data_IF_887479969444
#
_entry.id   IF_887479969444
#
_cell.length_a   1.000
_cell.length_b   1.000
_cell.length_c   1.000
_cell.angle_alpha   90.00
_cell.angle_beta   90.00
_cell.angle_gamma   90.00
#
_symmetry.space_group_name_H-M   'P 1'
#
loop_
_entity.id
_entity.type
_entity.pdbx_description
1 polymer ?
#
# COMPACT_ATOMS: atom_id res chain seq x y z
N UNK A 1 29.08 50.01 -113.57
CA UNK A 1 29.69 48.81 -113.55
C UNK A 1 28.66 47.67 -112.74
N UNK A 2 28.61 46.86 -113.52
CA UNK A 2 26.95 46.18 -112.75
C UNK A 2 27.72 45.31 -112.05
N UNK A 3 27.52 45.13 -110.45
CA UNK A 3 27.89 44.32 -109.87
C UNK A 3 27.74 42.77 -110.37
N UNK A 4 28.58 41.71 -110.28
CA UNK A 4 28.52 40.29 -110.70
C UNK A 4 27.19 39.90 -109.98
N UNK A 5 25.97 38.97 -110.25
CA UNK A 5 24.79 38.63 -109.21
C UNK A 5 24.80 37.40 -108.55
N UNK A 6 26.40 36.93 -108.69
CA UNK A 6 27.10 35.93 -107.71
C UNK A 6 27.64 36.79 -106.47
N UNK A 7 28.26 38.16 -106.60
CA UNK A 7 28.52 38.40 -105.51
C UNK A 7 27.45 39.10 -104.70
N UNK A 8 26.26 39.69 -105.37
CA UNK A 8 25.02 39.99 -104.29
C UNK A 8 24.45 39.31 -103.81
N UNK A 9 24.50 38.19 -104.67
CA UNK A 9 23.51 36.14 -103.82
C UNK A 9 24.51 36.34 -102.56
N UNK A 10 25.85 36.47 -102.59
CA UNK A 10 26.94 35.74 -101.49
C UNK A 10 26.77 36.85 -100.51
N UNK A 11 26.52 38.28 -100.49
CA UNK A 11 26.21 39.42 -99.94
C UNK A 11 24.96 39.51 -98.73
N UNK A 12 24.11 38.62 -100.20
CA UNK A 12 22.65 38.85 -98.89
C UNK A 12 22.94 37.51 -97.97
N UNK A 13 22.91 36.36 -98.74
CA UNK A 13 23.82 35.44 -97.85
C UNK A 13 24.06 35.46 -96.30
N UNK A 14 25.42 36.27 -96.65
CA UNK A 14 25.91 36.92 -95.12
C UNK A 14 25.52 37.99 -94.49
N UNK A 15 24.41 38.35 -94.75
CA UNK A 15 23.62 39.54 -94.15
C UNK A 15 22.23 38.80 -93.39
N UNK A 16 21.73 37.94 -93.99
CA UNK A 16 20.91 36.98 -93.43
C UNK A 16 22.00 35.66 -92.50
N UNK A 17 22.48 35.26 -92.66
CA UNK A 17 23.65 34.50 -91.94
C UNK A 17 23.73 35.65 -90.12
N UNK A 18 24.15 36.77 -90.70
CA UNK A 18 24.69 37.68 -89.47
C UNK A 18 23.62 38.04 -88.62
N UNK A 19 22.06 38.22 -89.34
CA UNK A 19 20.70 38.64 -88.67
C UNK A 19 20.42 37.58 -87.73
N UNK A 20 20.58 36.48 -88.46
CA UNK A 20 20.11 34.58 -87.52
C UNK A 20 20.92 34.48 -86.57
N UNK A 21 22.66 34.99 -86.76
CA UNK A 21 23.59 35.12 -85.37
C UNK A 21 23.04 36.00 -84.76
N UNK A 22 22.37 37.69 -85.19
CA UNK A 22 22.21 38.30 -84.09
C UNK A 22 21.11 38.26 -83.55
N UNK A 23 20.06 37.74 -83.94
CA UNK A 23 18.60 36.72 -83.26
C UNK A 23 18.90 35.87 -82.36
N UNK A 24 19.73 34.93 -82.54
CA UNK A 24 20.53 33.83 -81.96
C UNK A 24 21.28 34.17 -80.55
N UNK A 25 22.12 35.66 -80.37
CA UNK A 25 22.64 35.99 -79.70
C UNK A 25 21.73 36.79 -78.78
N UNK A 26 20.87 37.66 -79.12
CA UNK A 26 20.17 38.46 -78.26
C UNK A 26 18.78 36.92 -77.48
N UNK A 27 18.73 36.16 -78.51
CA UNK A 27 17.75 35.56 -77.81
C UNK A 27 18.59 33.99 -76.11
N UNK A 28 19.82 34.05 -76.85
CA UNK A 28 20.81 33.61 -75.84
C UNK A 28 20.88 34.17 -74.50
N UNK A 29 20.43 35.69 -74.21
CA UNK A 29 20.92 36.39 -73.24
C UNK A 29 19.52 36.16 -72.39
N UNK A 30 18.62 36.34 -73.24
CA UNK A 30 16.64 35.96 -72.68
C UNK A 30 16.75 34.90 -71.88
N UNK A 31 16.95 33.64 -72.55
CA UNK A 31 16.64 32.88 -71.84
C UNK A 31 17.75 32.08 -71.24
N UNK A 32 19.07 32.87 -71.14
CA UNK A 32 19.71 32.77 -69.52
C UNK A 32 19.46 32.95 -68.60
N UNK A 33 18.88 34.96 -68.80
CA UNK A 33 17.73 35.54 -67.58
C UNK A 33 16.51 34.46 -67.49
N UNK A 34 15.41 34.27 -68.30
CA UNK A 34 14.52 33.51 -67.83
C UNK A 34 14.78 32.30 -67.04
N UNK A 35 15.80 31.54 -67.65
CA UNK A 35 16.30 29.76 -66.68
C UNK A 35 16.81 30.73 -65.83
N UNK A 36 17.21 31.30 -65.46
CA UNK A 36 18.02 32.25 -64.04
C UNK A 36 17.44 32.28 -63.02
N UNK A 37 15.84 32.82 -63.01
CA UNK A 37 14.59 33.73 -62.76
C UNK A 37 14.25 32.40 -62.24
N UNK A 38 14.00 31.44 -63.59
CA UNK A 38 12.72 29.74 -63.12
C UNK A 38 13.80 29.00 -62.05
N UNK A 39 15.23 28.89 -62.37
CA UNK A 39 15.86 28.23 -61.25
C UNK A 39 15.99 28.73 -59.70
N UNK A 40 15.99 30.01 -59.88
CA UNK A 40 16.58 30.57 -58.63
C UNK A 40 14.61 30.75 -58.14
N UNK A 41 13.79 30.67 -58.22
CA UNK A 41 12.40 30.54 -58.04
C UNK A 41 11.85 29.20 -57.52
N UNK A 42 11.93 28.14 -58.45
CA UNK A 42 12.22 26.65 -58.11
C UNK A 42 12.93 26.49 -56.90
N UNK A 43 13.73 27.24 -56.73
CA UNK A 43 14.73 26.90 -55.62
C UNK A 43 14.27 27.35 -54.11
N UNK A 44 13.84 28.31 -54.24
CA UNK A 44 13.30 29.39 -52.88
C UNK A 44 12.10 28.66 -52.86
N UNK A 45 11.02 27.81 -53.88
CA UNK A 45 9.83 27.08 -53.48
C UNK A 45 10.30 25.94 -52.88
N UNK A 46 11.25 25.08 -53.67
CA UNK A 46 11.85 23.55 -52.85
C UNK A 46 12.22 23.75 -51.33
N UNK A 47 13.00 25.27 -51.56
CA UNK A 47 13.71 25.25 -49.63
C UNK A 47 12.54 25.87 -48.67
N UNK A 48 11.46 26.71 -49.61
CA UNK A 48 10.10 26.35 -48.31
C UNK A 48 9.54 26.01 -48.21
N UNK A 49 9.24 25.01 -49.14
CA UNK A 49 7.92 23.58 -48.97
C UNK A 49 8.88 22.81 -48.03
N UNK A 50 10.77 22.26 -48.15
CA UNK A 50 11.38 21.82 -47.70
C UNK A 50 11.28 22.47 -45.96
N UNK A 51 10.87 23.57 -45.61
CA UNK A 51 10.99 24.19 -44.59
C UNK A 51 9.53 23.84 -43.75
N UNK A 52 8.12 24.36 -44.39
CA UNK A 52 6.99 24.03 -43.77
C UNK A 52 7.09 22.18 -43.81
N UNK A 53 7.57 21.87 -44.02
CA UNK A 53 7.70 20.00 -44.37
C UNK A 53 8.31 19.64 -42.74
N UNK A 54 9.67 20.27 -42.86
CA UNK A 54 10.34 19.98 -41.91
C UNK A 54 9.76 20.46 -39.93
N UNK A 55 9.28 21.76 -40.60
CA UNK A 55 8.04 21.92 -39.02
C UNK A 55 6.92 21.36 -38.61
N UNK A 56 6.50 20.62 -39.77
CA UNK A 56 4.94 20.11 -39.83
C UNK A 56 5.53 18.52 -39.18
N UNK A 57 6.47 18.23 -39.73
CA UNK A 57 6.92 16.25 -39.21
C UNK A 57 7.41 16.55 -37.53
N UNK A 58 8.25 17.57 -37.41
CA UNK A 58 8.71 18.21 -36.15
C UNK A 58 7.09 18.13 -34.85
N UNK A 59 6.43 18.51 -35.64
CA UNK A 59 5.51 18.91 -34.70
C UNK A 59 4.29 17.62 -34.62
N UNK A 60 4.36 16.89 -35.20
CA UNK A 60 3.56 15.78 -35.44
C UNK A 60 3.90 14.56 -34.74
N UNK A 61 5.47 14.22 -34.85
CA UNK A 61 5.91 13.25 -34.32
C UNK A 61 6.77 13.53 -33.27
N UNK A 62 7.84 14.83 -33.06
CA UNK A 62 8.38 14.59 -32.10
C UNK A 62 7.97 15.37 -30.78
N UNK A 63 7.24 15.78 -30.93
CA UNK A 63 6.31 17.12 -29.77
C UNK A 63 5.68 16.09 -28.76
N UNK A 64 4.67 14.78 -29.31
CA UNK A 64 4.13 13.92 -28.60
C UNK A 64 5.05 12.83 -27.87
N UNK A 65 6.08 12.66 -28.38
CA UNK A 65 7.37 11.93 -27.85
C UNK A 65 7.99 12.64 -26.80
N UNK A 66 8.00 13.76 -26.87
CA UNK A 66 8.59 14.39 -25.92
C UNK A 66 7.32 14.78 -24.55
N UNK A 67 5.88 14.57 -24.82
CA UNK A 67 5.23 14.73 -23.81
C UNK A 67 4.97 13.49 -22.99
N UNK A 68 5.21 12.35 -23.57
CA UNK A 68 4.75 10.92 -23.40
C UNK A 68 6.29 10.69 -22.41
N UNK A 69 7.68 11.58 -22.78
CA UNK A 69 8.36 11.34 -21.68
C UNK A 69 8.68 11.87 -20.47
N UNK A 70 7.89 13.89 -20.60
CA UNK A 70 7.54 14.08 -19.57
C UNK A 70 6.80 13.66 -18.24
N UNK A 71 5.68 12.71 -18.94
CA UNK A 71 4.29 12.24 -18.53
C UNK A 71 5.43 11.12 -17.68
N UNK A 72 5.88 10.12 -18.21
CA UNK A 72 6.93 8.84 -17.58
C UNK A 72 7.52 9.78 -16.39
N UNK A 73 8.06 10.61 -17.07
CA UNK A 73 9.20 11.67 -15.42
C UNK A 73 8.06 12.08 -13.84
N UNK A 74 6.68 12.60 -14.56
CA UNK A 74 5.85 13.02 -13.69
C UNK A 74 5.62 12.16 -13.05
N UNK A 75 5.04 10.67 -13.53
CA UNK A 75 4.50 9.40 -13.31
C UNK A 75 5.33 8.85 -12.11
N UNK A 76 6.51 9.28 -12.74
CA UNK A 76 7.64 8.93 -11.59
C UNK A 76 7.77 9.44 -10.39
N UNK A 77 7.26 10.70 -10.16
CA UNK A 77 6.82 11.70 -8.94
C UNK A 77 5.96 11.58 -8.33
N UNK A 78 4.81 10.59 -8.83
CA UNK A 78 3.61 10.78 -8.01
C UNK A 78 2.39 11.42 -8.81
N UNK A 79 2.66 12.32 -9.65
CA UNK A 79 1.81 12.48 -9.97
C UNK A 79 1.11 11.86 -11.45
N UNK A 80 0.06 11.39 -11.79
CA UNK A 80 -0.61 11.11 -12.19
C UNK A 80 -1.63 11.59 -13.21
N UNK A 81 -1.37 12.66 -13.99
CA UNK A 81 -1.91 13.48 -15.00
C UNK A 81 -2.20 12.81 -15.96
N UNK A 82 -3.14 12.64 -16.79
CA UNK A 82 -3.65 12.30 -17.84
C UNK A 82 -3.28 13.28 -18.98
N UNK A 83 -2.14 13.19 -19.85
CA UNK A 83 -1.62 13.25 -21.50
C UNK A 83 -2.42 13.86 -22.24
N UNK A 84 -2.49 14.44 -22.78
CA UNK A 84 -3.20 15.10 -23.84
C UNK A 84 -3.21 14.31 -25.09
N UNK A 85 -4.30 13.93 -25.59
CA UNK A 85 -4.83 13.37 -26.88
C UNK A 85 -4.46 14.05 -28.04
N UNK A 86 -3.89 13.65 -29.25
CA UNK A 86 -2.86 14.51 -30.32
C UNK A 86 -4.61 14.14 -30.99
N UNK A 87 -4.69 14.88 -32.28
CA UNK A 87 -6.06 14.78 -33.23
C UNK A 87 -5.38 14.01 -34.28
N UNK A 88 -4.50 13.14 -34.12
CA UNK A 88 -3.39 11.94 -35.20
C UNK A 88 -4.12 10.68 -35.08
N UNK A 89 -4.77 10.24 -36.21
CA UNK A 89 -4.60 8.65 -36.48
C UNK A 89 -3.96 7.98 -36.42
N UNK A 90 -2.84 8.10 -36.07
CA UNK A 90 -1.06 7.59 -35.62
C UNK A 90 -0.92 6.30 -34.90
N UNK A 91 0.02 6.03 -34.68
CA UNK A 91 0.47 4.87 -33.79
C UNK A 91 1.14 5.60 -32.64
N UNK A 92 1.31 6.51 -32.76
CA UNK A 92 1.66 7.87 -31.75
C UNK A 92 0.08 8.33 -30.65
N UNK A 93 -1.08 7.73 -31.30
CA UNK A 93 -2.11 8.26 -30.39
C UNK A 93 -2.65 7.06 -29.85
N UNK A 94 -2.16 5.96 -30.42
CA UNK A 94 -2.75 4.50 -29.58
C UNK A 94 -1.51 4.22 -28.19
N UNK A 95 -0.45 5.06 -28.56
CA UNK A 95 0.74 5.08 -27.57
C UNK A 95 0.00 5.78 -26.43
N UNK A 96 0.01 6.67 -26.96
CA UNK A 96 -0.75 8.01 -25.98
C UNK A 96 -2.57 7.43 -24.85
N UNK A 97 -2.71 6.87 -25.88
CA UNK A 97 -3.91 6.16 -25.17
C UNK A 97 -3.57 5.06 -24.46
N UNK A 98 -2.51 4.23 -24.44
CA UNK A 98 -2.30 3.32 -23.65
C UNK A 98 -1.76 3.65 -22.63
N UNK A 99 -0.88 4.45 -22.99
CA UNK A 99 -0.04 4.98 -21.89
C UNK A 99 -0.65 6.18 -20.62
N UNK A 100 -2.16 6.47 -21.37
CA UNK A 100 -3.17 7.03 -20.02
C UNK A 100 -3.81 6.20 -19.81
N UNK A 101 -4.18 4.51 -19.77
CA UNK A 101 -4.67 4.03 -19.33
C UNK A 101 -3.55 2.94 -18.37
N UNK A 102 -2.60 2.83 -18.49
CA UNK A 102 -1.30 2.80 -17.70
C UNK A 102 -1.45 3.56 -16.34
N UNK A 103 -1.39 4.95 -16.70
CA UNK A 103 -1.65 6.11 -15.63
C UNK A 103 -2.72 5.83 -14.71
N UNK A 104 -3.87 5.53 -15.52
CA UNK A 104 -5.08 5.32 -14.69
C UNK A 104 -4.86 3.79 -13.69
N UNK A 105 -4.72 2.90 -14.46
CA UNK A 105 -4.47 1.91 -13.82
C UNK A 105 -3.56 1.79 -12.37
N UNK A 106 -2.69 2.29 -13.08
CA UNK A 106 -1.65 2.64 -11.28
C UNK A 106 -1.70 3.65 -10.59
N UNK A 107 -2.87 4.54 -10.74
CA UNK A 107 -3.16 5.48 -9.97
C UNK A 107 -4.14 4.89 -9.06
N UNK A 108 -5.70 4.11 -9.61
CA UNK A 108 -6.42 3.10 -9.12
C UNK A 108 -6.14 2.25 -8.18
N UNK A 109 -4.88 1.66 -8.50
CA UNK A 109 -3.79 0.59 -7.82
C UNK A 109 -3.46 1.41 -6.43
N UNK A 110 -3.03 2.19 -6.69
CA UNK A 110 -2.13 2.88 -5.88
C UNK A 110 -2.90 3.45 -4.80
N UNK A 111 -4.59 4.00 -5.14
CA UNK A 111 -5.16 4.43 -4.27
C UNK A 111 -6.18 3.07 -3.16
N UNK A 112 -6.11 2.07 -4.20
CA UNK A 112 -6.61 0.55 -3.45
C UNK A 112 -5.89 0.60 -1.99
N UNK A 113 -4.62 0.17 -2.94
CA UNK A 113 -3.46 -0.13 -1.74
C UNK A 113 -3.20 1.07 -0.21
N UNK A 114 -3.65 2.30 -0.92
CA UNK A 114 -3.73 3.22 0.47
C UNK A 114 -4.80 3.39 1.35
N UNK A 115 -5.95 2.94 0.75
CA UNK A 115 -6.93 2.47 1.58
C UNK A 115 -7.04 1.10 2.20
N UNK A 116 -6.73 -0.20 1.32
CA UNK A 116 -6.18 -1.34 2.64
C UNK A 116 -5.24 -1.14 3.45
N UNK A 117 -4.27 -0.29 3.45
CA UNK A 117 -3.40 -0.02 4.06
C UNK A 117 -3.73 0.85 5.69
N UNK A 118 -4.56 2.03 5.28
CA UNK A 118 -5.36 2.73 6.20
C UNK A 118 -6.52 1.50 6.83
N UNK A 119 -7.29 1.37 6.53
CA UNK A 119 -8.36 0.31 6.94
C UNK A 119 -7.60 -0.93 7.96
N UNK A 120 -5.87 -1.46 7.73
CA UNK A 120 -5.38 -2.65 8.57
C UNK A 120 -4.56 -1.80 9.59
N UNK A 121 -4.41 -0.52 9.33
CA UNK A 121 -3.58 0.61 10.61
C UNK A 121 -4.93 1.03 11.74
N UNK A 122 -6.33 1.33 10.69
CA UNK A 122 -7.61 1.48 11.76
C UNK A 122 -7.62 0.06 12.22
N UNK A 123 -7.69 -1.19 12.11
CA UNK A 123 -8.38 -2.41 12.32
C UNK A 123 -6.88 -2.62 13.76
N UNK A 124 -5.88 -2.35 13.31
CA UNK A 124 -4.61 -2.88 14.40
C UNK A 124 -4.85 -1.68 15.48
N UNK A 125 -4.71 -0.58 15.36
CA UNK A 125 -5.46 0.41 16.19
C UNK A 125 -6.73 0.26 16.99
N UNK A 126 -7.57 -0.25 16.57
CA UNK A 126 -8.46 -0.81 17.53
C UNK A 126 -8.38 -2.39 18.18
N UNK A 127 -7.94 -2.94 17.66
CA UNK A 127 -7.17 -3.95 18.45
C UNK A 127 -6.31 -3.59 19.98
N UNK A 128 -5.65 -3.00 19.27
CA UNK A 128 -4.84 -2.36 20.74
C UNK A 128 -5.24 -1.32 21.75
N UNK A 129 -6.44 -0.75 21.18
CA UNK A 129 -7.38 -0.11 22.05
C UNK A 129 -8.39 -1.26 23.19
N UNK A 130 -9.26 -2.08 22.22
CA UNK A 130 -9.89 -3.17 22.92
C UNK A 130 -8.87 -4.06 23.91
N UNK A 131 -7.64 -4.57 23.75
CA UNK A 131 -6.33 -5.31 24.34
C UNK A 131 -6.19 -4.25 26.01
N UNK A 132 -6.23 -2.69 25.32
CA UNK A 132 -5.40 -1.98 26.70
C UNK A 132 -7.09 -1.96 27.55
N UNK A 133 -7.81 -1.84 27.28
CA UNK A 133 -9.09 -1.21 27.91
C UNK A 133 -9.96 -3.04 28.33
N UNK A 134 -9.93 -3.89 28.24
CA UNK A 134 -10.55 -5.83 29.01
C UNK A 134 -9.51 -5.20 30.28
N UNK A 135 -10.67 -5.75 30.72
CA UNK A 135 -10.01 -5.61 32.40
C UNK A 135 -9.27 -7.25 33.02
N UNK A 136 -9.69 -8.49 31.90
CA UNK A 136 -9.02 -9.42 32.17
C UNK A 136 -7.68 -9.18 31.41
N UNK A 137 -6.79 -10.00 32.50
CA UNK A 137 -4.65 -10.43 31.70
C UNK A 137 -4.94 -11.34 30.64
N UNK A 138 -4.40 -10.46 29.46
CA UNK A 138 -4.55 -11.89 28.13
C UNK A 138 -2.96 -11.60 28.04
N UNK A 139 -2.03 -12.64 27.87
CA UNK A 139 -1.39 -13.27 27.66
C UNK A 139 -0.85 -14.26 26.24
N UNK A 140 -0.10 -13.64 24.98
CA UNK A 140 -0.04 -14.96 23.90
C UNK A 140 1.59 -15.33 24.19
N UNK A 141 1.37 -16.64 24.13
CA UNK A 141 3.18 -17.35 24.34
C UNK A 141 3.09 -18.06 22.46
N UNK A 142 4.29 -18.17 22.57
CA UNK A 142 5.13 -19.37 21.85
C UNK A 142 5.10 -20.49 21.97
N UNK A 143 5.44 -21.89 21.37
CA UNK A 143 5.76 -23.17 21.61
C UNK A 143 6.31 -23.28 23.54
N UNK A 144 7.45 -22.49 22.88
CA UNK A 144 8.18 -22.13 24.25
C UNK A 144 8.10 -21.83 25.15
N UNK A 145 6.62 -21.04 25.65
CA UNK A 145 6.49 -20.59 26.60
C UNK A 145 6.99 -19.20 26.66
N UNK A 146 7.20 -18.41 25.63
CA UNK A 146 7.59 -16.82 25.43
C UNK A 146 6.63 -16.31 25.36
N UNK A 147 7.21 -15.06 25.98
CA UNK A 147 5.85 -14.15 25.84
C UNK A 147 6.04 -13.01 24.72
N UNK A 148 4.70 -13.60 23.47
CA UNK A 148 4.92 -12.78 22.43
C UNK A 148 4.55 -11.35 22.54
N UNK A 149 3.34 -11.48 23.17
CA UNK A 149 2.79 -9.74 23.66
C UNK A 149 1.56 -10.48 25.13
N UNK A 150 1.51 -9.01 25.64
CA UNK A 150 0.68 -8.89 26.99
C UNK A 150 -0.07 -7.45 26.97
N UNK A 151 -1.36 -7.86 27.06
CA UNK A 151 -1.73 -6.23 27.69
C UNK A 151 -1.22 -5.66 28.83
N UNK A 152 -1.90 -4.42 29.43
CA UNK A 152 -1.49 -4.22 30.68
C UNK A 152 -2.58 -4.52 31.57
N UNK A 153 -3.74 -4.71 31.87
CA UNK A 153 -4.47 -5.56 32.52
C UNK A 153 -3.79 -7.27 32.92
N UNK A 154 -3.16 -7.94 32.40
CA UNK A 154 -1.82 -8.88 33.13
C UNK A 154 -0.81 -8.17 33.59
N UNK A 155 -0.65 -7.15 33.03
CA UNK A 155 0.45 -6.96 34.29
C UNK A 155 0.23 -6.67 36.10
N UNK A 156 -0.90 -5.15 35.40
CA UNK A 156 -1.17 -5.36 36.94
C UNK A 156 -1.91 -5.96 37.69
N UNK A 157 -2.72 -7.08 36.87
CA UNK A 157 -3.32 -8.06 38.10
C UNK A 157 -2.18 -8.99 38.70
N UNK A 158 -0.77 -9.51 38.29
CA UNK A 158 0.08 -10.53 38.62
C UNK A 158 1.21 -9.74 39.28
N UNK A 159 0.80 -7.88 39.37
CA UNK A 159 2.19 -7.29 39.76
C UNK A 159 3.47 -7.42 39.42
N UNK A 160 3.53 -7.29 37.84
CA UNK A 160 5.00 -8.10 37.53
C UNK A 160 5.35 -7.34 36.23
N UNK A 161 6.57 -6.02 36.62
CA UNK A 161 6.70 -5.94 35.22
C UNK A 161 7.45 -6.35 34.26
N UNK A 162 8.34 -7.66 34.71
CA UNK A 162 8.93 -8.21 33.56
C UNK A 162 7.72 -9.21 32.88
N UNK A 163 6.87 -8.83 32.49
CA UNK A 163 5.22 -9.43 31.70
C UNK A 163 5.71 -8.44 30.56
N UNK A 164 6.85 -8.76 30.12
CA UNK A 164 7.16 -8.29 28.83
C UNK A 164 7.64 -9.16 27.58
N UNK A 165 7.49 -8.59 26.11
CA UNK A 165 7.70 -9.72 24.95
C UNK A 165 9.12 -9.97 24.77
N UNK A 166 9.33 -11.42 24.76
CA UNK A 166 10.58 -12.13 25.28
C UNK A 166 10.84 -12.51 26.17
N UNK A 167 9.81 -12.50 27.63
CA UNK A 167 10.29 -12.76 28.41
C UNK A 167 9.61 -14.54 29.00
N UNK A 168 10.38 -14.73 28.98
CA UNK A 168 10.09 -16.74 29.27
C UNK A 168 8.97 -17.03 30.85
N UNK A 169 7.57 -17.25 30.69
CA UNK A 169 7.32 -17.51 31.69
C UNK A 169 7.53 -18.19 32.57
N UNK A 170 8.35 -19.82 31.90
CA UNK A 170 8.68 -21.04 32.18
C UNK A 170 9.94 -20.64 33.67
N UNK A 171 10.45 -19.63 33.43
CA UNK A 171 11.52 -19.07 33.79
C UNK A 171 10.89 -18.36 35.64
N UNK A 172 9.68 -17.67 35.79
CA UNK A 172 8.89 -17.10 36.48
C UNK A 172 7.78 -17.85 37.33
N UNK A 173 6.94 -18.60 36.39
CA UNK A 173 6.09 -18.86 36.86
C UNK A 173 5.92 -20.47 36.58
N UNK A 174 6.93 -21.10 36.90
CA UNK A 174 7.52 -22.59 36.83
C UNK A 174 6.23 -23.66 37.00
N UNK A 175 5.34 -23.21 38.26
CA UNK A 175 4.41 -24.11 38.87
C UNK A 175 3.00 -23.72 38.04
N UNK A 176 3.05 -22.60 37.33
CA UNK A 176 1.96 -22.59 36.61
C UNK A 176 2.11 -23.26 34.91
N UNK A 177 3.03 -23.21 34.28
CA UNK A 177 3.45 -24.19 33.00
C UNK A 177 3.45 -25.53 33.40
N UNK A 178 3.72 -26.24 34.72
CA UNK A 178 3.77 -27.47 34.96
C UNK A 178 1.69 -27.31 34.88
N UNK A 179 1.35 -26.72 35.63
CA UNK A 179 -0.31 -27.30 35.84
C UNK A 179 -0.89 -27.30 34.67
N UNK A 180 -0.21 -25.75 33.37
CA UNK A 180 -0.57 -25.54 32.36
C UNK A 180 -0.38 -26.86 30.80
N UNK A 181 1.13 -27.56 31.45
CA UNK A 181 1.45 -28.90 30.82
C UNK A 181 0.52 -29.94 31.18
N UNK A 182 0.03 -29.98 32.19
CA UNK A 182 -0.65 -30.98 32.56
C UNK A 182 -2.09 -31.22 32.34
N UNK A 183 -2.93 -29.92 32.55
CA UNK A 183 -3.87 -29.82 32.01
C UNK A 183 -4.19 -29.99 30.61
N UNK A 184 -3.00 -29.86 29.88
CA UNK A 184 -2.88 -29.93 28.34
C UNK A 184 -3.02 -31.85 27.98
N UNK A 185 -2.61 -32.34 28.77
CA UNK A 185 -2.40 -33.48 28.59
C UNK A 185 -3.61 -34.19 28.91
N UNK A 186 -4.36 -34.14 29.69
CA UNK A 186 -6.24 -34.40 30.08
C UNK A 186 -6.88 -34.12 28.90
N UNK A 187 -7.00 -32.48 28.58
CA UNK A 187 -7.83 -32.20 27.24
C UNK A 187 -7.22 -33.00 26.28
N UNK A 188 -8.19 -32.58 25.74
CA UNK A 188 -7.81 -33.18 23.67
C UNK A 188 -7.23 -32.13 22.95
N UNK A 189 -5.76 -32.75 22.60
CA UNK A 189 -4.76 -31.85 22.21
C UNK A 189 -5.25 -30.50 21.45
N UNK A 190 -6.87 -29.90 21.32
CA UNK A 190 -6.86 -28.61 20.69
C UNK A 190 -7.79 -28.11 21.29
N UNK A 191 -8.78 -28.48 22.16
CA UNK A 191 -9.33 -27.62 22.74
C UNK A 191 -9.41 -26.57 23.90
N UNK A 192 -9.93 -25.39 24.20
CA UNK A 192 -9.92 -24.41 25.12
C UNK A 192 -9.76 -25.07 26.28
N UNK A 193 -9.05 -24.98 27.00
CA UNK A 193 -9.11 -25.69 28.74
C UNK A 193 -9.33 -24.17 29.55
N UNK A 194 -9.98 -24.69 30.90
CA UNK A 194 -9.77 -23.50 31.74
C UNK A 194 -9.71 -23.88 33.24
N UNK A 195 -9.09 -23.46 34.24
CA UNK A 195 -9.01 -23.82 35.45
C UNK A 195 -8.85 -22.32 36.52
N UNK A 196 -8.71 -22.66 37.74
CA UNK A 196 -8.42 -22.17 39.08
C UNK A 196 -7.18 -22.23 39.46
N UNK A 197 -6.24 -20.77 39.24
CA UNK A 197 -5.04 -21.25 39.91
C UNK A 197 -4.55 -20.40 41.00
N UNK A 198 -4.24 -20.11 42.04
CA UNK A 198 -3.73 -19.71 43.22
C UNK A 198 -2.34 -19.12 42.73
N UNK A 199 -2.10 -17.45 42.52
CA UNK A 199 -1.15 -16.69 42.17
C UNK A 199 -0.35 -16.24 43.57
N UNK A 200 0.62 -16.96 44.28
CA UNK A 200 1.60 -16.35 45.43
C UNK A 200 2.56 -15.09 45.13
N UNK A 201 2.21 -14.21 44.71
CA UNK A 201 3.09 -12.72 43.99
C UNK A 201 3.33 -12.20 45.78
N UNK A 202 3.24 -10.84 45.99
CA UNK A 202 2.81 -9.77 47.19
C UNK A 202 1.70 -9.81 47.91
N UNK A 203 0.70 -10.46 47.11
CA UNK A 203 -0.50 -10.79 47.42
C UNK A 203 -0.97 -12.22 47.24
N UNK A 204 -2.16 -12.81 47.53
CA UNK A 204 -2.79 -14.32 47.52
C UNK A 204 -4.10 -13.58 46.04
N UNK A 205 -3.60 -13.93 44.95
CA UNK A 205 -4.34 -13.63 43.80
C UNK A 205 -5.44 -15.04 43.41
N UNK A 206 -6.86 -14.79 43.74
CA UNK A 206 -7.31 -16.04 43.05
C UNK A 206 -7.51 -15.97 41.55
N UNK A 207 -6.73 -16.30 40.39
CA UNK A 207 -7.14 -16.11 38.78
C UNK A 207 -7.96 -17.33 38.24
N UNK A 208 -8.91 -17.07 37.77
CA UNK A 208 -9.77 -18.06 36.44
C UNK A 208 -9.16 -17.71 34.85
N UNK A 209 -8.39 -18.70 34.77
CA UNK A 209 -7.81 -18.67 33.94
C UNK A 209 -8.26 -19.76 32.73
N UNK A 210 -8.07 -19.06 31.26
CA UNK A 210 -8.58 -19.87 29.88
C UNK A 210 -7.73 -19.71 29.02
N UNK A 211 -7.32 -20.80 28.66
CA UNK A 211 -6.18 -21.24 27.95
C UNK A 211 -6.51 -21.96 26.28
N UNK A 212 -6.60 -21.25 25.53
CA UNK A 212 -6.54 -21.63 24.15
C UNK A 212 -5.18 -21.38 22.91
N UNK A 213 -5.12 -22.28 22.08
CA UNK A 213 -4.51 -22.60 21.33
C UNK A 213 -4.55 -21.07 19.99
N UNK A 214 -3.34 -20.89 19.35
CA UNK A 214 -3.50 -19.68 18.65
C UNK A 214 -2.87 -20.39 17.66
N UNK A 215 -3.11 -19.93 16.20
CA UNK A 215 -1.52 -19.71 15.29
C UNK A 215 -0.95 -18.94 14.67
N UNK A 216 0.34 -18.89 15.44
CA UNK A 216 1.24 -17.08 15.02
C UNK A 216 2.20 -17.91 13.28
N UNK A 217 1.22 -17.54 12.67
CA UNK A 217 2.13 -18.09 11.12
C UNK A 217 2.02 -19.44 10.64
N UNK A 218 3.36 -19.54 10.81
CA UNK A 218 3.89 -20.98 10.72
C UNK A 218 3.72 -22.02 12.10
N UNK A 219 3.77 -21.34 13.38
CA UNK A 219 3.98 -21.67 14.49
C UNK A 219 2.91 -21.84 15.38
N UNK A 220 2.34 -22.91 16.27
CA UNK A 220 1.54 -22.76 17.12
C UNK A 220 2.03 -21.95 18.71
N UNK A 221 0.70 -21.36 19.03
CA UNK A 221 1.27 -20.78 20.32
C UNK A 221 0.02 -20.78 21.49
N UNK A 222 -0.34 -20.23 22.12
CA UNK A 222 -1.43 -20.41 23.49
C UNK A 222 -1.56 -18.89 23.49
N UNK A 223 -3.16 -18.61 23.87
CA UNK A 223 -3.72 -17.49 24.06
C UNK A 223 -4.14 -17.86 25.66
N UNK A 224 -3.60 -17.05 26.62
CA UNK A 224 -3.99 -17.34 28.29
C UNK A 224 -4.93 -15.92 28.14
N UNK A 225 -5.99 -16.29 29.05
CA UNK A 225 -6.85 -15.08 29.51
C UNK A 225 -7.37 -15.45 30.32
N UNK A 226 -7.31 -14.82 31.36
CA UNK A 226 -7.03 -14.75 33.29
C UNK A 226 -8.25 -13.45 33.63
N UNK A 227 -9.15 -13.40 34.56
CA UNK A 227 -9.47 -12.67 35.30
C UNK A 227 -9.39 -12.96 36.94
N UNK A 228 -9.23 -11.28 37.45
CA UNK A 228 -8.89 -12.30 39.07
C UNK A 228 -10.03 -12.05 39.67
N UNK A 229 -10.47 -13.33 40.56
CA UNK A 229 -11.77 -13.71 40.70
C UNK A 229 -11.16 -13.77 42.61
N UNK A 230 -10.38 -13.06 43.26
CA UNK A 230 -10.16 -13.21 44.47
C UNK A 230 -11.48 -12.41 45.23
N UNK A 231 -12.35 -11.43 45.02
CA UNK A 231 -12.75 -10.54 45.39
C UNK A 231 -14.31 -11.27 45.56
N UNK A 232 -14.41 -12.19 44.29
CA UNK A 232 -15.57 -13.22 44.44
C UNK A 232 -15.92 -14.47 45.23
N UNK A 233 -14.37 -15.21 45.15
CA UNK A 233 -13.78 -15.99 46.02
C UNK A 233 -14.19 -15.65 47.54
N UNK A 234 -13.20 -14.14 48.44
CA UNK A 234 -13.53 -14.01 49.64
C UNK A 234 -15.05 -13.56 49.91
N UNK A 235 -16.03 -13.18 48.62
CA UNK A 235 -17.51 -12.72 49.28
C UNK A 235 -18.58 -14.17 49.47
N UNK A 236 -17.85 -15.39 48.42
CA UNK A 236 -18.16 -16.66 48.63
C UNK A 236 -18.31 -17.21 49.71
N UNK A 237 -17.17 -17.26 50.35
CA UNK A 237 -16.09 -17.54 51.57
C UNK A 237 -17.25 -16.47 52.75
N UNK A 238 -17.29 -15.36 52.87
CA UNK A 238 -17.99 -14.66 53.98
C UNK A 238 -19.38 -15.06 53.52
N UNK A 239 -20.15 -15.42 52.55
CA UNK A 239 -21.43 -15.93 52.90
C UNK A 239 -21.97 -17.17 53.24
N UNK A 240 -20.92 -18.36 53.24
CA UNK A 240 -20.77 -19.65 53.69
C UNK A 240 -20.71 -19.44 55.00
N UNK A 241 -19.79 -18.96 55.89
CA UNK A 241 -19.14 -18.70 57.01
C UNK A 241 -20.28 -17.52 58.06
N UNK A 242 -21.36 -16.86 57.24
CA UNK A 242 -22.88 -16.21 57.07
C UNK A 242 -23.30 -17.42 58.09
N UNK A 243 -23.70 -18.18 57.04
CA UNK A 243 -24.82 -19.61 57.53
C UNK A 243 -24.03 -20.38 58.19
N UNK A 244 -23.04 -20.58 58.22
CA UNK A 244 -22.12 -21.48 59.23
C UNK A 244 -22.72 -20.97 60.69
N UNK A 245 -22.28 -19.66 60.77
CA UNK A 245 -22.29 -19.35 61.80
C UNK A 245 -24.02 -18.95 62.76
N UNK A 246 -24.85 -18.70 61.36
CA UNK A 246 -26.16 -17.92 61.65
C UNK A 246 -26.90 -19.56 62.18
N UNK A 247 -26.21 -21.09 61.73
CA UNK A 247 -26.82 -21.82 62.27
C UNK A 247 -26.37 -22.27 63.20
N UNK A 248 -24.94 -22.06 63.31
CA UNK A 248 -24.28 -22.31 64.98
C UNK A 248 -24.78 -21.52 65.86
N UNK A 249 -25.39 -20.50 65.67
CA UNK A 249 -26.20 -19.61 66.81
C UNK A 249 -27.79 -20.23 67.08
N UNK A 250 -28.73 -20.74 66.16
CA UNK A 250 -29.39 -21.14 65.85
C UNK A 250 -29.52 -22.60 67.35
N UNK A 251 -28.69 -23.21 66.53
CA UNK A 251 -28.01 -24.92 67.20
C UNK A 251 -28.18 -24.53 68.67
N UNK A 252 -27.22 -23.73 69.22
CA UNK A 252 -26.40 -23.48 70.62
C UNK A 252 -27.63 -22.42 71.64
N UNK A 253 -28.50 -21.73 70.90
CA UNK A 253 -29.51 -20.92 70.97
C UNK A 253 -30.75 -21.95 71.56
N UNK A 254 -30.84 -22.84 71.24
CA UNK A 254 -32.02 -23.89 71.29
C UNK A 254 -31.58 -25.06 72.69
N UNK A 255 -30.31 -25.15 72.99
CA UNK A 255 -30.25 -26.26 74.17
C UNK A 255 -30.88 -24.83 75.73
N UNK A 256 -29.85 -23.92 75.16
CA UNK A 256 -29.71 -22.66 76.25
C UNK A 256 -31.40 -22.23 76.77
N UNK A 257 -32.05 -21.59 75.62
CA UNK A 257 -33.79 -21.20 76.11
C UNK A 257 -33.82 -22.05 76.98
N UNK A 258 -34.20 -23.74 77.23
CA UNK A 258 -35.00 -24.23 78.43
C UNK A 258 -33.87 -24.43 79.60
N UNK A 259 -32.33 -24.48 79.75
CA UNK A 259 -31.73 -24.34 80.54
C UNK A 259 -32.55 -22.53 81.18
N UNK A 260 -31.92 -21.64 80.91
CA UNK A 260 -32.59 -20.51 80.87
C UNK A 260 -33.91 -20.76 81.65
N UNK A 261 -34.62 -20.78 81.23
CA UNK A 261 -36.28 -20.84 81.91
C UNK A 261 -36.08 -22.09 83.07
N UNK A 262 -35.23 -23.03 83.36
CA UNK A 262 -34.94 -23.91 84.44
C UNK A 262 -34.41 -23.43 85.64
N UNK A 263 -33.62 -21.88 85.12
CA UNK A 263 -33.21 -21.73 86.22
C UNK A 263 -33.55 -20.03 86.65
N UNK A 264 -34.86 -20.03 86.16
CA UNK A 264 -35.70 -19.02 87.01
C UNK A 264 -36.65 -19.56 87.67
#
# INVERSE_FOLDING_TARGET
QVVPESISKKATELVDGYREYQELALNKESLRTIYGITLTLTLLLATFTSIVAAVSFARRSVAPVLQLAEGTKSVSRGNYQLIKEFPAGDEINELTQSFNSMIKEVSETRHSLELQRKDAQLAQEFLERVLNNISSGVIVLDEWWTIVTTNPSARQILGEEWLLPGASLKEHFTDLVETLTEERKLSSSDDAFSFEYKFNGEQLVHLYLRVSPISLGLQQGWVLVFDDITQLVLAQRATAWGEVARRLAHEIKNPLTPIRLSAE
#
